data_IF_940568072343
#
_entry.id   IF_940568072343
#
_cell.length_a   1.000
_cell.length_b   1.000
_cell.length_c   1.000
_cell.angle_alpha   90.00
_cell.angle_beta   90.00
_cell.angle_gamma   90.00
#
_symmetry.space_group_name_H-M   'P 1'
#
loop_
_entity.id
_entity.type
_entity.pdbx_description
1 polymer ?
#
# COMPACT_ATOMS: atom_id res chain seq x y z
N UNK A 1 -13.10 -20.87 20.08
CA UNK A 1 -12.19 -21.76 19.23
C UNK A 1 -11.96 -21.47 18.21
N UNK A 2 -11.65 -19.87 18.05
CA UNK A 2 -11.82 -19.19 16.53
C UNK A 2 -10.20 -18.34 16.44
N UNK A 3 -9.60 -18.37 17.84
CA UNK A 3 -8.64 -17.17 17.44
C UNK A 3 -7.19 -17.80 16.24
N UNK A 4 -7.25 -19.00 16.45
CA UNK A 4 -6.38 -19.34 15.56
C UNK A 4 -6.34 -19.36 14.03
N UNK A 5 -7.49 -19.83 13.38
CA UNK A 5 -8.50 -19.15 12.09
C UNK A 5 -8.23 -17.99 11.87
N UNK A 6 -8.48 -17.18 12.17
CA UNK A 6 -7.86 -15.79 12.40
C UNK A 6 -7.10 -14.88 12.26
N UNK A 7 -6.02 -15.87 13.22
CA UNK A 7 -4.81 -15.66 12.68
C UNK A 7 -3.67 -15.70 11.70
N UNK A 8 -4.31 -16.95 11.26
CA UNK A 8 -4.30 -17.65 10.23
C UNK A 8 -4.37 -16.79 8.92
N UNK A 9 -5.33 -16.34 8.92
CA UNK A 9 -6.30 -15.66 7.82
C UNK A 9 -5.17 -13.76 7.92
N UNK A 10 -5.26 -13.71 8.80
CA UNK A 10 -4.33 -12.25 9.10
C UNK A 10 -2.74 -12.29 8.51
N UNK A 11 -2.23 -13.55 8.93
CA UNK A 11 -0.62 -14.04 8.28
C UNK A 11 -0.58 -13.87 6.86
N UNK A 12 -1.80 -14.74 6.20
CA UNK A 12 -1.92 -14.87 4.96
C UNK A 12 -2.05 -13.50 4.05
N UNK A 13 -2.98 -12.71 4.55
CA UNK A 13 -3.16 -10.78 4.10
C UNK A 13 -1.90 -10.51 4.37
N UNK A 14 -1.37 -10.58 5.18
CA UNK A 14 0.26 -9.89 5.64
C UNK A 14 1.13 -10.35 4.21
N UNK A 15 1.25 -11.82 4.44
CA UNK A 15 2.82 -12.19 3.41
C UNK A 15 1.71 -12.03 1.67
N UNK A 16 0.70 -12.10 1.50
CA UNK A 16 0.26 -11.64 -0.03
C UNK A 16 0.47 -10.23 -0.21
N UNK A 17 0.12 -9.29 0.45
CA UNK A 17 0.46 -8.51 0.18
C UNK A 17 1.79 -7.78 0.16
N UNK A 18 2.54 -8.22 1.09
CA UNK A 18 4.29 -7.84 0.82
C UNK A 18 4.74 -8.32 -0.46
N UNK A 19 4.30 -9.70 -0.52
CA UNK A 19 4.29 -10.06 -2.39
C UNK A 19 4.33 -9.44 -3.22
N UNK A 20 2.86 -8.81 -3.28
CA UNK A 20 2.60 -7.84 -4.24
C UNK A 20 3.36 -6.31 -4.20
N UNK A 21 3.65 -5.67 -2.85
CA UNK A 21 4.52 -4.89 -2.81
C UNK A 21 5.54 -4.93 -3.21
N UNK A 22 6.96 -6.26 -2.88
CA UNK A 22 7.89 -6.63 -3.21
C UNK A 22 7.86 -6.52 -5.21
N UNK A 23 6.87 -7.27 -5.56
CA UNK A 23 6.93 -7.28 -6.87
C UNK A 23 6.79 -6.29 -8.07
N UNK A 24 5.89 -5.45 -7.39
CA UNK A 24 5.80 -4.31 -8.38
C UNK A 24 5.20 -3.04 -7.61
N UNK A 25 5.07 -2.79 -6.43
CA UNK A 25 4.79 -2.16 -5.06
C UNK A 25 5.77 -0.72 -5.54
N UNK A 26 5.25 0.29 -5.12
CA UNK A 26 5.90 1.29 -4.65
C UNK A 26 5.16 2.70 -3.75
N UNK A 27 6.34 3.41 -3.64
CA UNK A 27 5.55 4.78 -2.17
C UNK A 27 6.01 6.11 -2.93
N UNK A 28 5.11 6.50 -2.72
CA UNK A 28 4.90 8.14 -2.90
C UNK A 28 5.27 8.94 -1.24
N UNK A 29 6.23 9.36 -1.10
CA UNK A 29 6.75 10.37 -0.15
C UNK A 29 6.31 11.76 -0.55
N UNK A 30 5.95 12.32 0.79
CA UNK A 30 5.90 13.76 0.76
C UNK A 30 7.88 14.64 0.73
N UNK A 31 7.73 15.55 -0.41
CA UNK A 31 9.21 16.09 0.18
C UNK A 31 9.46 17.04 1.04
N UNK A 32 9.65 16.85 1.96
CA UNK A 32 9.78 17.75 3.11
C UNK A 32 10.07 19.53 2.68
N UNK A 33 11.65 19.64 2.15
CA UNK A 33 12.12 21.01 1.96
C UNK A 33 11.63 21.36 0.64
N UNK A 34 10.65 20.76 -0.27
CA UNK A 34 9.45 21.33 -1.38
C UNK A 34 8.43 21.82 -0.78
N UNK A 35 7.90 20.70 0.28
CA UNK A 35 6.99 21.66 1.25
C UNK A 35 7.05 22.41 2.02
N UNK A 36 7.80 23.07 2.75
CA UNK A 36 8.51 24.14 3.37
C UNK A 36 8.68 25.43 2.81
N UNK A 37 9.19 24.74 1.22
CA UNK A 37 9.34 26.24 0.53
C UNK A 37 7.89 27.12 -0.20
N UNK A 38 7.00 25.87 -0.46
CA UNK A 38 5.98 26.53 -1.09
C UNK A 38 4.47 26.35 -0.01
N UNK A 39 5.03 25.79 1.49
CA UNK A 39 3.76 25.63 2.09
C UNK A 39 1.89 24.69 2.28
N UNK A 40 2.10 24.45 2.90
CA UNK A 40 1.28 23.23 2.69
C UNK A 40 -0.30 22.99 1.82
N UNK A 41 -0.66 24.31 2.00
CA UNK A 41 -1.79 24.53 0.91
C UNK A 41 -1.58 24.31 -1.06
N UNK A 42 -0.11 25.03 -0.96
CA UNK A 42 0.03 24.70 -2.10
C UNK A 42 1.04 23.15 -2.83
N UNK A 43 1.18 22.63 -1.76
CA UNK A 43 2.12 20.86 -1.93
C UNK A 43 0.85 19.91 -1.31
N UNK A 44 0.10 19.71 -1.89
CA UNK A 44 -0.90 19.11 -1.81
C UNK A 44 -0.33 17.13 -1.66
N UNK A 45 0.56 16.92 -1.47
CA UNK A 45 1.35 15.55 -1.91
C UNK A 45 1.30 15.09 -0.36
N UNK A 46 0.78 13.63 -0.07
CA UNK A 46 1.35 13.16 1.01
C UNK A 46 1.85 11.57 0.94
N UNK A 47 1.88 10.94 1.93
CA UNK A 47 2.33 9.69 2.04
C UNK A 47 1.24 8.66 1.31
N UNK A 48 1.87 7.79 0.42
CA UNK A 48 0.67 6.55 -0.40
C UNK A 48 1.71 5.74 -0.89
N UNK A 49 1.01 4.44 -0.24
CA UNK A 49 1.63 3.24 -0.98
C UNK A 49 0.66 3.27 -2.42
N UNK A 50 1.43 1.79 -3.94
CA UNK A 50 0.91 1.41 -4.69
C UNK A 50 0.96 0.35 -4.55
N UNK A 51 0.16 -0.22 -4.46
CA UNK A 51 -0.16 -1.56 -5.41
C UNK A 51 -0.88 -2.01 -6.83
N UNK A 52 0.36 -3.21 -7.62
CA UNK A 52 -0.22 -2.85 -9.08
C UNK A 52 -1.20 -4.49 -8.69
N UNK A 53 -1.72 -4.44 -9.90
CA UNK A 53 -3.00 -5.66 -9.34
C UNK A 53 -2.92 -5.83 -11.57
N UNK A 54 -2.80 -7.20 -11.56
CA UNK A 54 -3.06 -7.59 -12.96
C UNK A 54 -4.04 -7.53 -13.59
N UNK A 55 -5.37 -7.89 -12.75
CA UNK A 55 -6.36 -8.29 -13.16
C UNK A 55 -7.14 -7.54 -12.15
N UNK A 56 -8.54 -7.28 -12.36
CA UNK A 56 -9.58 -6.63 -11.65
C UNK A 56 -10.06 -8.00 -10.19
N UNK A 57 -9.75 -9.22 -10.47
CA UNK A 57 -9.71 -10.34 -9.35
C UNK A 57 -8.43 -9.94 -8.44
N UNK A 58 -7.70 -9.83 -8.97
CA UNK A 58 -6.28 -9.70 -7.53
C UNK A 58 -6.66 -8.32 -7.22
N UNK A 59 -7.01 -7.22 -7.75
CA UNK A 59 -7.67 -5.68 -7.53
C UNK A 59 -8.46 -6.16 -6.34
N UNK A 60 -9.32 -7.06 -6.22
CA UNK A 60 -10.67 -7.38 -5.03
C UNK A 60 -9.59 -7.83 -3.62
N UNK A 61 -9.15 -9.21 -4.10
CA UNK A 61 -7.90 -9.69 -3.16
C UNK A 61 -7.56 -8.62 -2.58
N UNK A 62 -6.89 -7.59 -3.14
CA UNK A 62 -5.70 -7.11 -2.74
C UNK A 62 -6.53 -6.09 -1.50
N UNK A 63 -8.10 -5.70 -2.31
CA UNK A 63 -8.52 -4.83 -0.98
C UNK A 63 -9.29 -5.37 -0.01
N UNK A 64 -9.33 -6.81 -0.18
CA UNK A 64 -10.01 -7.75 1.06
C UNK A 64 -8.82 -7.85 2.04
N UNK A 65 -7.32 -8.39 1.47
CA UNK A 65 -6.23 -8.48 2.25
C UNK A 65 -6.21 -6.66 2.80
N UNK A 66 -6.13 -5.50 2.66
CA UNK A 66 -5.93 -4.58 3.21
C UNK A 66 -6.91 -4.02 4.10
N UNK A 67 -8.01 -4.62 3.62
CA UNK A 67 -9.62 -4.62 4.70
C UNK A 67 -9.06 -5.16 5.93
N UNK A 68 -8.77 -6.19 5.71
CA UNK A 68 -8.40 -7.40 7.24
C UNK A 68 -7.13 -6.93 8.07
N UNK A 69 -6.39 -6.24 7.29
CA UNK A 69 -4.91 -5.27 8.02
C UNK A 69 -5.53 -4.10 8.48
N UNK A 70 -7.20 -3.67 8.21
CA UNK A 70 -7.19 -2.25 9.00
C UNK A 70 -6.61 -1.42 8.00
N UNK A 71 -6.32 -1.51 6.85
CA UNK A 71 -5.90 -0.19 5.94
C UNK A 71 -6.82 0.12 5.43
N UNK A 72 -6.75 1.69 4.55
CA UNK A 72 -7.91 1.73 3.79
C UNK A 72 -7.64 2.00 2.15
N UNK A 73 -8.07 1.08 1.80
CA UNK A 73 -7.79 1.08 0.32
C UNK A 73 -8.45 2.30 -0.43
N UNK A 74 -8.02 3.54 -1.02
CA UNK A 74 -8.44 4.40 -2.28
C UNK A 74 -9.04 3.72 -3.44
N UNK A 75 -10.00 4.68 -4.01
CA UNK A 75 -10.11 4.54 -5.43
C UNK A 75 -9.11 4.01 -6.44
N UNK A 76 -9.02 2.99 -6.65
CA UNK A 76 -8.07 2.44 -7.58
C UNK A 76 -7.91 3.13 -9.07
N UNK A 77 -7.10 3.21 -9.79
CA UNK A 77 -7.06 3.85 -11.42
C UNK A 77 -6.19 2.63 -12.20
N UNK A 78 -6.56 3.06 -13.73
CA UNK A 78 -5.80 2.25 -14.94
C UNK A 78 -4.99 2.86 -14.69
N UNK A 79 -3.42 2.28 -15.18
CA UNK A 79 -1.93 2.67 -15.70
C UNK A 79 -1.67 2.19 -16.58
N UNK A 80 -1.41 2.18 -17.65
CA UNK A 80 -1.45 1.38 -19.07
C UNK A 80 -2.35 0.43 -19.13
N UNK A 81 -1.77 -1.31 -18.90
CA UNK A 81 -2.25 -2.88 -18.84
C UNK A 81 -2.80 -2.72 -17.41
N UNK A 82 -2.18 -1.95 -16.42
CA UNK A 82 -1.78 -2.45 -14.70
C UNK A 82 -3.15 -1.59 -14.04
N UNK A 83 -3.64 -1.91 -13.36
CA UNK A 83 -4.57 -1.37 -12.48
C UNK A 83 -3.73 -1.43 -10.74
N UNK A 84 -4.02 -0.50 -10.37
CA UNK A 84 -3.34 0.41 -9.06
C UNK A 84 -4.09 0.85 -7.75
N UNK A 85 -3.96 0.58 -7.17
CA UNK A 85 -4.56 0.15 -5.67
C UNK A 85 -3.44 1.00 -4.94
N UNK A 86 -4.50 2.35 -4.93
CA UNK A 86 -3.19 3.47 -3.52
C UNK A 86 -3.95 2.80 -2.04
N UNK A 87 -3.14 3.37 -1.14
CA UNK A 87 -2.98 3.40 0.24
C UNK A 87 -2.86 4.85 0.79
N UNK A 88 -3.41 5.71 1.10
CA UNK A 88 -2.96 6.66 2.01
C UNK A 88 -2.45 6.69 3.23
N UNK A 89 -1.24 7.39 3.77
CA UNK A 89 -1.12 7.05 5.13
C UNK A 89 0.33 6.98 5.59
N UNK A 90 0.77 7.62 6.55
CA UNK A 90 2.55 7.14 6.92
C UNK A 90 2.27 5.91 7.54
N UNK A 91 1.79 5.45 8.40
CA UNK A 91 1.65 4.57 9.26
C UNK A 91 1.29 3.05 7.72
N UNK A 92 0.69 3.20 6.46
CA UNK A 92 1.00 2.00 5.47
C UNK A 92 1.89 1.79 4.95
N UNK A 93 2.96 3.64 4.24
CA UNK A 93 3.68 3.15 4.16
C UNK A 93 5.52 2.81 5.28
N UNK A 94 4.95 2.91 6.14
CA UNK A 94 6.07 2.51 6.96
C UNK A 94 5.87 1.27 7.48
N UNK A 95 4.57 0.43 6.86
CA UNK A 95 4.48 -1.31 7.53
C UNK A 95 4.87 -1.85 6.14
N UNK A 96 5.04 -0.98 4.95
CA UNK A 96 5.28 -1.79 3.83
C UNK A 96 6.42 -1.64 3.16
N UNK A 97 7.53 -0.80 3.99
CA UNK A 97 8.69 -0.54 3.97
C UNK A 97 9.13 -1.00 4.71
N UNK A 98 8.96 -1.13 6.27
CA UNK A 98 9.55 -2.20 7.51
C UNK A 98 9.39 -3.94 7.43
N UNK A 99 9.18 -4.23 6.16
CA UNK A 99 9.48 -5.36 5.52
C UNK A 99 10.38 -5.56 4.06
N UNK A 100 10.57 -4.56 3.33
CA UNK A 100 11.40 -4.49 2.69
C UNK A 100 12.91 -4.29 2.81
N UNK A 101 12.82 -4.62 4.28
CA UNK A 101 14.65 -4.45 4.91
C UNK A 101 15.40 -5.84 3.81
N UNK A 102 16.59 -5.12 3.37
CA UNK A 102 17.13 -5.41 1.66
C UNK A 102 16.84 -5.02 0.62
N UNK A 103 16.61 -3.92 0.77
CA UNK A 103 17.59 -3.26 -0.52
C UNK A 103 16.71 -1.57 -1.05
N UNK A 104 17.85 -0.74 0.02
CA UNK A 104 17.99 0.79 -0.78
C UNK A 104 18.24 0.80 -1.92
N UNK A 105 17.53 0.53 -3.14
CA UNK A 105 18.23 1.01 -4.93
C UNK A 105 17.73 2.21 -4.97
#
# INVERSE_FOLDING_TARGET
>A
MNDSTELSTIQEAEAFLRELFQRNGYVRVPNEKRRQEVGSQKYKKGYEVRLVANSEEELEEIRQALRQLGFRPARPFQKHRQIVQPVYGKQAVEWFLSSADVTRR
#
